data_IF_973555404048
#
_entry.id   IF_973555404048
#
_cell.length_a   1.000
_cell.length_b   1.000
_cell.length_c   1.000
_cell.angle_alpha   90.00
_cell.angle_beta   90.00
_cell.angle_gamma   90.00
#
_symmetry.space_group_name_H-M   'P 1'
#
loop_
_entity.id
_entity.type
_entity.pdbx_description
1 polymer ?
#
# COMPACT_ATOMS: atom_id res chain seq x y z
N UNK A 1 -18.19 1.42 8.88
CA UNK A 1 -17.39 2.67 8.46
C UNK A 1 -17.64 3.18 7.23
N UNK A 2 -17.74 4.84 7.08
CA UNK A 2 -17.93 5.26 6.12
C UNK A 2 -16.90 5.49 4.76
N UNK A 3 -17.43 5.10 3.32
CA UNK A 3 -16.47 4.89 2.61
C UNK A 3 -15.66 5.72 2.19
N UNK A 4 -14.08 5.15 3.21
CA UNK A 4 -13.32 6.67 3.89
C UNK A 4 -12.13 6.41 3.22
N UNK A 5 -12.13 7.56 2.49
CA UNK A 5 -10.79 8.19 1.59
C UNK A 5 -10.50 6.83 0.53
N UNK A 6 -10.39 8.19 -0.74
CA UNK A 6 -9.91 7.44 -1.67
C UNK A 6 -8.66 8.35 -1.63
N UNK A 7 -8.01 8.58 -1.25
CA UNK A 7 -6.49 9.57 -0.71
C UNK A 7 -5.80 8.73 -0.28
N UNK A 8 -4.62 8.40 -0.70
CA UNK A 8 -3.41 7.60 -0.72
C UNK A 8 -1.91 8.07 -1.07
N UNK A 9 -1.03 7.87 -0.39
CA UNK A 9 -0.06 8.15 -0.57
C UNK A 9 1.03 7.04 -1.47
N UNK A 10 1.38 7.33 -2.80
CA UNK A 10 2.25 6.28 -3.70
C UNK A 10 3.57 6.56 -3.00
N UNK A 11 4.16 5.55 -3.03
CA UNK A 11 5.99 5.27 -2.84
C UNK A 11 6.71 4.30 -4.35
N UNK A 12 7.77 4.66 -5.03
CA UNK A 12 8.03 3.75 -5.77
C UNK A 12 7.74 3.77 -7.17
N UNK A 13 6.98 4.83 -7.37
CA UNK A 13 6.02 4.14 -8.81
C UNK A 13 6.94 5.24 -9.58
N UNK A 14 7.06 6.80 -8.79
CA UNK A 14 7.51 7.40 -10.13
C UNK A 14 7.87 9.18 -9.30
N UNK A 15 9.04 9.52 -9.00
CA UNK A 15 9.70 10.61 -8.59
C UNK A 15 8.77 11.62 -7.97
N UNK A 16 7.99 11.93 -8.98
CA UNK A 16 6.95 13.19 -9.26
C UNK A 16 5.59 12.62 -8.63
N UNK A 17 5.25 11.45 -8.09
CA UNK A 17 4.15 11.04 -7.11
C UNK A 17 4.45 10.74 -6.04
N UNK A 18 5.94 10.38 -5.68
CA UNK A 18 6.16 9.52 -4.13
C UNK A 18 5.84 10.61 -3.61
N UNK A 19 5.35 10.16 -2.26
CA UNK A 19 4.81 10.87 -1.05
C UNK A 19 3.73 11.63 -1.44
N UNK A 20 3.31 11.96 -2.32
CA UNK A 20 2.24 12.65 -2.30
C UNK A 20 0.60 12.42 -2.31
N UNK A 21 -0.21 13.07 -1.77
CA UNK A 21 -1.36 11.85 -1.86
C UNK A 21 -2.37 12.66 -2.89
N UNK A 22 -2.55 11.52 -3.08
CA UNK A 22 -3.41 11.19 -4.75
C UNK A 22 -5.13 11.00 -4.39
N UNK A 23 -6.01 11.26 -4.95
CA UNK A 23 -7.32 11.45 -4.69
C UNK A 23 -7.99 10.57 -6.05
N UNK A 24 -7.86 9.36 -5.73
CA UNK A 24 -8.18 8.01 -6.75
C UNK A 24 -9.70 8.55 -6.85
N UNK A 25 -10.65 8.16 -8.06
CA UNK A 25 -12.19 8.16 -8.08
C UNK A 25 -12.79 6.98 -7.80
N UNK A 26 -12.13 5.92 -7.91
CA UNK A 26 -12.44 4.46 -7.26
C UNK A 26 -11.61 4.10 -6.17
N UNK A 27 -11.94 3.25 -4.93
CA UNK A 27 -11.11 2.95 -4.04
C UNK A 27 -9.79 1.61 -4.65
N UNK A 28 -9.14 2.06 -3.91
CA UNK A 28 -7.88 0.67 -4.26
C UNK A 28 -8.23 -0.59 -3.59
N UNK A 29 -8.04 -1.46 -4.12
CA UNK A 29 -8.14 -3.40 -3.77
C UNK A 29 -7.62 -2.85 -2.23
N UNK A 30 -7.75 -3.64 -1.15
CA UNK A 30 -7.54 -3.67 0.23
C UNK A 30 -6.32 -4.03 0.40
N UNK A 31 -5.80 -4.88 -0.49
CA UNK A 31 -4.53 -5.63 -0.68
C UNK A 31 -2.97 -4.94 -1.37
N UNK A 32 -3.63 -3.37 -1.23
CA UNK A 32 -2.50 -2.80 -2.17
C UNK A 32 -2.07 -1.36 -1.53
N UNK A 33 -2.34 -1.78 -0.25
CA UNK A 33 -2.50 -0.47 1.10
C UNK A 33 -2.31 -1.19 2.03
N UNK A 34 -0.82 -0.82 2.23
CA UNK A 34 0.10 -1.22 3.68
C UNK A 34 -0.98 -0.98 4.42
N UNK A 35 -1.03 -2.02 5.46
CA UNK A 35 -2.18 -2.00 6.76
C UNK A 35 -1.19 -1.68 7.66
N UNK A 36 0.33 -1.58 7.72
CA UNK A 36 0.98 -0.95 8.71
C UNK A 36 1.34 0.44 8.71
N UNK A 37 1.26 1.11 7.62
CA UNK A 37 1.91 2.35 7.32
C UNK A 37 1.14 2.95 6.02
N UNK A 38 0.18 2.46 5.47
CA UNK A 38 -1.05 3.18 4.92
C UNK A 38 -0.29 3.70 3.20
N UNK A 39 0.49 3.08 3.09
CA UNK A 39 1.55 3.61 1.81
C UNK A 39 0.90 2.47 0.86
N UNK A 40 0.68 2.97 -0.36
CA UNK A 40 0.96 2.09 -1.72
C UNK A 40 2.17 2.04 -1.83
N UNK A 41 2.26 0.84 -2.71
CA UNK A 41 3.72 0.82 -3.09
C UNK A 41 3.94 -0.51 -4.27
N UNK A 42 4.60 -1.02 -4.88
CA UNK A 42 4.58 -1.70 -6.40
C UNK A 42 4.08 -3.13 -6.07
N UNK A 43 4.82 -3.59 -4.40
CA UNK A 43 4.91 -4.42 -4.35
C UNK A 43 4.67 -4.69 -2.51
N UNK A 44 3.62 -5.78 -2.29
CA UNK A 44 2.77 -5.88 -1.34
C UNK A 44 3.07 -7.37 -0.97
N UNK A 45 3.31 -7.93 -0.04
CA UNK A 45 3.12 -9.37 1.14
C UNK A 45 1.48 -9.46 1.91
N UNK A 46 1.11 -10.69 1.37
CA UNK A 46 -0.43 -10.92 1.96
C UNK A 46 0.22 -11.85 2.73
N UNK A 47 -0.39 -11.75 4.31
CA UNK A 47 0.18 -12.90 4.95
C UNK A 47 -1.18 -13.86 5.35
N UNK A 48 -0.73 -14.59 6.29
CA UNK A 48 -1.74 -15.71 6.30
C UNK A 48 -2.78 -14.89 7.45
N UNK A 49 -2.03 -13.97 8.20
CA UNK A 49 -3.66 -12.83 9.24
C UNK A 49 -3.80 -12.15 8.30
N UNK A 50 -4.28 -12.12 6.75
CA UNK A 50 -4.87 -10.91 5.85
C UNK A 50 -4.46 -10.13 5.97
N UNK A 51 -3.46 -9.50 6.75
CA UNK A 51 -2.79 -8.31 6.42
C UNK A 51 -1.96 -8.43 5.42
N UNK A 52 -2.11 -7.14 4.66
CA UNK A 52 -1.46 -6.67 3.89
C UNK A 52 0.07 -5.77 3.98
N UNK A 53 1.64 -6.39 4.15
CA UNK A 53 2.92 -5.31 4.02
C UNK A 53 3.45 -5.03 3.02
N UNK A 54 3.57 -3.44 2.61
CA UNK A 54 4.50 -3.44 1.67
C UNK A 54 6.13 -4.26 2.05
N UNK A 55 6.84 -4.60 1.21
CA UNK A 55 8.16 -5.00 0.90
C UNK A 55 8.94 -4.27 2.46
N UNK A 56 9.14 -3.08 2.81
CA UNK A 56 9.77 -2.18 3.71
C UNK A 56 9.37 -2.81 4.71
N UNK A 57 8.08 -2.46 5.14
CA UNK A 57 7.52 -3.13 6.33
C UNK A 57 7.58 -4.52 6.92
N UNK A 58 7.56 -5.06 5.30
CA UNK A 58 7.40 -7.21 5.60
C UNK A 58 8.72 -7.03 6.22
N UNK A 59 10.47 -6.91 5.63
CA UNK A 59 11.59 -6.90 5.72
C UNK A 59 11.88 -6.45 7.08
N UNK A 60 11.50 -5.67 7.55
CA UNK A 60 11.42 -4.83 9.01
C UNK A 60 10.35 -5.83 10.28
N UNK A 61 9.73 -6.92 9.76
CA UNK A 61 9.38 -8.03 10.73
C UNK A 61 9.62 -9.43 10.60
N UNK A 62 11.14 -9.50 10.16
CA UNK A 62 12.11 -10.33 9.76
C UNK A 62 12.68 -10.64 11.58
N UNK A 63 12.51 -10.83 12.02
CA UNK A 63 13.10 -11.31 13.69
C UNK A 63 13.81 -12.92 14.07
N UNK A 64 15.14 -12.77 14.26
CA UNK A 64 15.44 -14.05 13.68
C UNK A 64 15.16 -15.28 13.16
N UNK A 65 14.83 -14.74 11.87
CA UNK A 65 13.86 -16.08 10.87
C UNK A 65 12.83 -16.56 10.80
N UNK A 66 11.89 -15.22 12.07
CA UNK A 66 10.18 -15.57 11.84
C UNK A 66 9.75 -13.92 11.43
N UNK A 67 8.41 -14.11 10.45
CA UNK A 67 8.19 -12.71 10.34
C UNK A 67 6.54 -12.73 11.27
N UNK A 68 6.87 -11.71 11.72
CA UNK A 68 5.90 -11.41 12.90
C UNK A 68 5.21 -10.46 12.33
N UNK A 69 3.86 -10.26 12.23
CA UNK A 69 2.66 -9.78 11.84
C UNK A 69 2.88 -8.12 12.79
N UNK A 70 3.26 -7.45 12.43
CA UNK A 70 3.03 -6.02 13.44
C UNK A 70 1.87 -5.68 14.00
N UNK A 71 0.65 -6.16 13.10
CA UNK A 71 -0.68 -5.46 13.62
C UNK A 71 -1.24 -6.76 14.88
N UNK A 72 -0.85 -7.50 15.01
CA UNK A 72 -1.55 -9.03 15.72
C UNK A 72 -0.46 -9.74 16.29
N UNK A 73 0.71 -9.81 15.85
CA UNK A 73 1.78 -10.32 16.19
C UNK A 73 1.45 -11.59 15.65
N UNK A 74 0.97 -12.29 14.57
CA UNK A 74 0.67 -13.39 13.84
C UNK A 74 2.17 -13.96 13.67
N UNK A 75 2.56 -14.97 13.94
CA UNK A 75 3.99 -15.89 13.65
C UNK A 75 3.48 -15.84 11.65
N UNK A 76 4.23 -15.77 11.05
CA UNK A 76 3.81 -16.27 9.53
C UNK A 76 5.27 -16.82 9.41
N UNK A 77 5.32 -17.66 8.11
CA UNK A 77 6.02 -18.23 7.47
C UNK A 77 6.59 -18.23 5.98
N UNK A 78 7.64 -17.78 5.63
CA UNK A 78 7.94 -17.27 3.87
C UNK A 78 7.14 -17.65 2.93
N UNK A 79 6.86 -19.18 2.92
CA UNK A 79 6.07 -20.10 2.15
C UNK A 79 4.15 -19.64 2.32
N UNK A 80 4.14 -19.25 3.15
CA UNK A 80 2.75 -18.69 3.59
C UNK A 80 2.26 -16.99 2.73
N UNK A 81 3.22 -16.43 2.21
CA UNK A 81 3.05 -15.15 2.09
C UNK A 81 2.59 -15.23 0.65
N UNK A 82 1.91 -14.48 0.27
CA UNK A 82 1.15 -13.83 -1.41
C UNK A 82 2.21 -13.17 -1.75
N UNK A 83 3.29 -12.49 -2.42
CA UNK A 83 3.74 -11.33 -3.45
C UNK A 83 2.47 -10.39 -4.44
N UNK A 84 2.11 -9.63 -4.12
CA UNK A 84 1.41 -8.86 -5.04
C UNK A 84 2.25 -8.06 -5.63
N UNK A 85 2.35 -8.06 -7.33
CA UNK A 85 3.09 -7.16 -7.82
C UNK A 85 1.86 -5.96 -8.35
N UNK A 86 2.19 -4.53 -8.34
CA UNK A 86 1.14 -3.50 -8.73
C UNK A 86 2.27 -2.66 -9.49
N UNK A 87 1.97 -3.28 -11.19
CA UNK A 87 3.13 -1.93 -11.73
C UNK A 87 2.47 -0.92 -12.02
N UNK A 88 3.58 0.06 -11.64
CA UNK A 88 2.75 1.45 -11.98
C UNK A 88 2.24 1.89 -13.52
N UNK A 89 1.92 1.12 -14.39
CA UNK A 89 1.30 1.31 -15.81
C UNK A 89 -0.25 0.74 -15.00
N UNK A 90 -0.30 0.12 -14.25
CA UNK A 90 -2.08 -0.52 -13.96
C UNK A 90 -2.41 0.92 -12.59
N UNK A 91 -1.21 1.49 -12.03
CA UNK A 91 -2.01 2.63 -11.13
C UNK A 91 -2.31 4.29 -12.17
N UNK A 92 -1.19 3.92 -13.11
CA UNK A 92 -1.60 4.92 -14.14
C UNK A 92 -2.74 5.32 -14.83
N UNK A 93 -3.07 3.85 -15.25
CA UNK A 93 -4.74 3.82 -15.65
C UNK A 93 -5.69 3.92 -14.92
N UNK A 94 -5.72 4.39 -13.44
CA UNK A 94 -7.08 4.55 -13.07
C UNK A 94 -7.01 6.34 -12.92
N UNK A 95 -8.09 6.52 -12.94
CA UNK A 95 -8.71 7.94 -12.89
C UNK A 95 -8.20 8.34 -11.50
N UNK A 96 -7.95 9.55 -11.95
CA UNK A 96 -7.35 10.29 -10.17
C UNK A 96 -7.93 12.09 -10.54
N UNK A 97 -8.38 12.84 -9.41
CA UNK A 97 -9.24 13.49 -9.26
C UNK A 97 -7.81 14.63 -9.45
N UNK A 98 -7.25 15.60 -9.80
CA UNK A 98 -6.36 16.75 -10.10
C UNK A 98 -6.82 17.65 -9.37
N UNK A 99 -6.89 17.94 -8.19
CA UNK A 99 -6.75 18.98 -6.85
C UNK A 99 -6.28 19.76 -7.31
N UNK A 100 -6.54 20.08 -8.38
CA UNK A 100 -6.14 21.83 -9.38
C UNK A 100 -6.62 23.27 -8.58
N UNK A 101 -7.66 23.15 -7.27
CA UNK A 101 -8.45 23.80 -6.53
C UNK A 101 -7.91 24.33 -5.76
N UNK A 102 -6.00 25.04 -5.77
CA UNK A 102 -5.31 25.73 -5.13
C UNK A 102 -5.08 27.32 -6.21
N UNK A 103 -6.11 27.14 -6.90
CA UNK A 103 -6.42 28.91 -7.70
C UNK A 103 -7.07 30.23 -6.97
N UNK A 104 -6.31 30.53 -6.75
CA UNK A 104 -6.24 32.28 -6.51
C UNK A 104 -7.94 32.27 -5.67
N UNK A 105 -8.12 32.82 -4.60
CA UNK A 105 -8.68 33.99 -3.58
C UNK A 105 -7.96 34.14 -2.50
#
# INVERSE_FOLDING_TARGET
MPPGSMQYSLVGFAPELDWRPLHFLKPLPPNRVCSACGLVRQKTALLSCAHTLCESCYGQCAEAGLHVCPLDGYECQDEDVICVDFPAEDLLRREVSDNIYGSIL
#
